data_IF_006948268543
#
_entry.id   IF_006948268543
#
_cell.length_a   1.000
_cell.length_b   1.000
_cell.length_c   1.000
_cell.angle_alpha   90.00
_cell.angle_beta   90.00
_cell.angle_gamma   90.00
#
_symmetry.space_group_name_H-M   'P 1'
#
loop_
_entity.id
_entity.type
_entity.pdbx_description
1 polymer ?
#
# COMPACT_ATOMS: atom_id res chain seq x y z
N UNK A 1 -7.79 -6.23 9.92
CA UNK A 1 -7.07 -7.84 9.70
C UNK A 1 -5.94 -7.63 8.58
N UNK A 2 -6.43 -7.20 7.93
CA UNK A 2 -5.09 -6.76 6.60
C UNK A 2 -4.36 -5.62 7.19
N UNK A 3 -4.67 -4.42 7.65
CA UNK A 3 -3.11 -3.62 7.67
C UNK A 3 -2.67 -4.11 9.20
N UNK A 4 -2.96 -5.01 10.24
CA UNK A 4 -2.30 -5.91 11.19
C UNK A 4 -1.25 -6.54 10.50
N UNK A 5 -1.89 -7.44 9.48
CA UNK A 5 -1.60 -8.45 8.91
C UNK A 5 0.08 -7.77 8.12
N UNK A 6 -0.03 -6.68 7.18
CA UNK A 6 0.87 -6.59 6.43
C UNK A 6 1.64 -5.06 7.28
N UNK A 7 1.67 -4.48 8.28
CA UNK A 7 2.72 -4.11 9.32
C UNK A 7 3.11 -5.50 10.03
N UNK A 8 3.04 -6.60 10.36
CA UNK A 8 3.70 -7.56 11.11
C UNK A 8 4.73 -7.90 9.90
N UNK A 9 4.35 -7.65 8.66
CA UNK A 9 5.18 -8.42 7.53
C UNK A 9 5.95 -7.26 7.73
N UNK A 10 5.99 -5.81 7.43
CA UNK A 10 7.18 -5.59 7.30
C UNK A 10 8.33 -5.17 8.68
N UNK A 11 7.44 -5.16 9.67
CA UNK A 11 8.29 -6.12 11.39
C UNK A 11 9.53 -6.88 10.82
N UNK A 12 8.49 -8.03 9.82
CA UNK A 12 9.61 -9.11 10.02
C UNK A 12 10.80 -9.46 9.57
N UNK A 13 10.35 -8.72 8.05
CA UNK A 13 11.15 -8.08 7.40
C UNK A 13 12.59 -7.60 7.42
N UNK A 14 12.37 -6.61 8.43
CA UNK A 14 13.03 -5.25 9.14
C UNK A 14 13.52 -4.06 8.08
N UNK A 15 12.33 -4.04 7.42
CA UNK A 15 12.36 -3.30 5.47
C UNK A 15 12.04 -2.07 6.39
N UNK A 16 13.08 -0.58 5.75
CA UNK A 16 12.78 0.27 5.67
C UNK A 16 11.51 0.54 4.50
N UNK A 17 11.19 -0.20 3.85
CA UNK A 17 10.31 0.28 2.63
C UNK A 17 8.87 0.17 3.36
N UNK A 18 8.07 0.45 2.12
CA UNK A 18 6.73 0.51 2.06
C UNK A 18 5.68 0.04 1.44
N UNK A 19 4.42 0.27 1.30
CA UNK A 19 3.74 -0.53 0.20
C UNK A 19 2.28 0.25 0.26
N UNK A 20 2.10 0.93 -0.56
CA UNK A 20 0.62 0.76 -0.99
C UNK A 20 -0.17 0.10 -1.37
N UNK A 21 -1.22 -0.23 -0.82
CA UNK A 21 -2.25 -1.01 -1.50
C UNK A 21 -3.67 -0.36 -1.79
N UNK A 22 -4.25 -0.52 -3.27
CA UNK A 22 -5.39 -0.12 -3.60
C UNK A 22 -6.24 -1.21 -3.88
N UNK A 23 -7.32 -1.05 -3.53
CA UNK A 23 -8.63 -2.40 -3.84
C UNK A 23 -10.07 -1.87 -4.13
N UNK A 24 -9.95 -2.12 -5.50
CA UNK A 24 -11.51 -1.49 -6.23
C UNK A 24 -12.45 -2.33 -6.13
N UNK A 25 -13.34 -2.24 -5.86
CA UNK A 25 -14.57 -3.41 -6.15
C UNK A 25 -15.48 -2.78 -6.54
N UNK A 26 -16.40 -3.88 -7.25
CA UNK A 26 -17.92 -3.15 -8.29
C UNK A 26 -18.70 -3.95 -6.96
N UNK A 27 -19.10 -3.29 -6.22
CA UNK A 27 -20.52 -3.58 -5.41
C UNK A 27 -21.50 -4.18 -6.31
N UNK A 28 -22.46 -4.96 -5.39
CA UNK A 28 -23.81 -5.56 -6.14
C UNK A 28 -24.86 -4.68 -6.74
N UNK A 29 -24.97 -3.23 -5.90
CA UNK A 29 -25.54 -2.34 -6.96
C UNK A 29 -24.91 -1.78 -8.56
N UNK A 30 -23.98 -2.19 -8.53
CA UNK A 30 -23.11 -1.74 -9.89
C UNK A 30 -22.52 -0.62 -9.78
N UNK A 31 -22.05 0.31 -8.25
CA UNK A 31 -21.31 1.30 -7.71
C UNK A 31 -19.59 0.63 -7.79
N UNK A 32 -18.86 1.59 -7.98
CA UNK A 32 -17.75 1.28 -7.70
C UNK A 32 -17.17 1.88 -6.53
N UNK A 33 -16.55 1.17 -5.82
CA UNK A 33 -15.74 1.47 -4.60
C UNK A 33 -14.02 1.44 -4.43
N UNK A 34 -13.27 2.72 -4.19
CA UNK A 34 -11.95 2.06 -3.71
C UNK A 34 -11.55 2.94 -2.75
N UNK A 35 -11.04 1.81 -2.21
CA UNK A 35 -10.24 2.05 -0.62
C UNK A 35 -8.63 2.03 -0.98
N UNK A 36 -7.74 2.92 -0.43
CA UNK A 36 -6.72 2.95 -0.38
C UNK A 36 -5.94 3.36 1.04
N UNK A 37 -4.70 2.26 0.71
CA UNK A 37 -3.68 2.53 2.07
C UNK A 37 -2.40 2.69 1.61
N UNK A 38 -1.56 3.36 2.64
CA UNK A 38 -0.51 3.22 2.96
C UNK A 38 0.57 2.61 3.94
N UNK A 39 1.32 1.82 4.30
CA UNK A 39 2.03 1.30 5.44
C UNK A 39 3.23 1.60 5.11
N UNK A 40 4.01 1.67 6.16
CA UNK A 40 5.52 1.60 6.79
C UNK A 40 6.37 3.21 5.84
N UNK A 41 7.83 3.52 5.46
CA UNK A 41 8.07 4.52 5.32
C UNK A 41 8.69 4.57 3.91
N UNK A 42 8.20 5.55 2.73
CA UNK A 42 8.87 5.99 1.67
C UNK A 42 10.79 6.32 1.44
N UNK A 43 11.07 6.92 2.53
CA UNK A 43 11.91 7.36 2.35
C UNK A 43 13.20 6.90 4.03
N UNK A 44 14.46 6.96 3.52
CA UNK A 44 14.82 6.66 4.74
C UNK A 44 15.17 8.23 5.81
N UNK A 45 14.50 8.97 5.46
CA UNK A 45 14.21 9.94 6.05
C UNK A 45 13.00 9.80 7.35
N UNK A 46 12.25 8.73 7.52
CA UNK A 46 11.41 8.33 8.03
C UNK A 46 10.09 9.05 7.82
N UNK A 47 9.61 9.50 6.27
CA UNK A 47 8.48 10.05 5.78
C UNK A 47 7.69 8.42 5.58
N UNK A 48 6.39 8.50 5.69
CA UNK A 48 5.20 7.54 5.43
C UNK A 48 5.21 7.16 4.62
N UNK A 49 4.26 6.33 3.94
CA UNK A 49 3.71 5.85 3.00
C UNK A 49 2.31 6.27 2.93
N UNK A 50 1.52 6.94 1.87
CA UNK A 50 0.35 6.95 1.60
C UNK A 50 -0.31 6.69 0.70
N UNK A 51 -1.81 6.58 0.35
CA UNK A 51 -2.57 6.42 -0.92
C UNK A 51 -1.83 7.46 -1.89
N UNK A 52 -1.23 8.22 -2.15
CA UNK A 52 -0.48 8.93 -2.96
C UNK A 52 0.86 8.93 -3.55
N UNK A 53 1.73 8.33 -2.33
CA UNK A 53 2.69 7.95 -2.48
C UNK A 53 3.20 7.31 -4.03
N UNK A 54 4.25 8.17 -4.80
CA UNK A 54 4.83 7.51 -5.98
C UNK A 54 5.44 6.71 -5.93
N UNK A 55 5.39 4.99 -6.52
CA UNK A 55 6.98 4.14 -6.56
C UNK A 55 7.17 3.69 -7.92
N UNK A 56 8.12 3.76 -8.34
CA UNK A 56 8.75 2.42 -9.62
C UNK A 56 7.93 1.56 -9.52
N UNK A 57 7.07 1.31 -10.70
CA UNK A 57 6.45 0.03 -11.12
C UNK A 57 7.29 -0.71 -11.31
N UNK A 58 8.10 -0.50 -12.19
CA UNK A 58 9.16 -1.66 -13.14
C UNK A 58 8.50 -2.03 -13.68
N UNK A 59 8.98 -3.06 -14.11
CA UNK A 59 8.07 -4.30 -14.99
C UNK A 59 6.72 -4.05 -15.65
N UNK A 60 5.60 -3.65 -14.23
CA UNK A 60 4.26 -3.69 -14.07
C UNK A 60 3.39 -2.15 -15.14
N UNK A 61 4.51 -1.71 -15.71
CA UNK A 61 4.52 -0.94 -16.86
C UNK A 61 4.13 -1.56 -17.94
N UNK A 62 4.06 -2.69 -18.39
CA UNK A 62 3.74 -2.93 -19.58
C UNK A 62 2.57 -4.44 -19.38
#
# INVERSE_FOLDING_TARGET
>A
KLDAAINAILEEFNSPAGVGVAVVQKSSSGEWTVETAGYGITKIDGTKVTGDTLFSIGSNSK
#
